data_IF_336991472583
#
_entry.id   IF_336991472583
#
_cell.length_a   1.000
_cell.length_b   1.000
_cell.length_c   1.000
_cell.angle_alpha   90.00
_cell.angle_beta   90.00
_cell.angle_gamma   90.00
#
_symmetry.space_group_name_H-M   'P 1'
#
loop_
_entity.id
_entity.type
_entity.pdbx_description
1 polymer ?
#
# COMPACT_ATOMS: atom_id res chain seq x y z
N UNK A 1 -10.24 22.24 9.68
CA UNK A 1 -9.97 22.83 8.31
C UNK A 1 -10.61 24.06 8.22
N UNK A 2 -10.41 25.56 8.21
CA UNK A 2 -11.95 26.57 7.48
C UNK A 2 -12.10 26.23 6.59
N UNK A 3 -13.41 26.72 6.07
CA UNK A 3 -14.03 26.75 4.19
C UNK A 3 -13.42 27.69 3.54
N UNK A 4 -13.15 26.70 2.26
CA UNK A 4 -12.16 27.63 1.24
C UNK A 4 -13.05 28.63 0.37
N UNK A 5 -14.41 29.22 1.32
CA UNK A 5 -15.16 29.85 0.20
C UNK A 5 -15.02 31.25 0.80
N UNK A 6 -15.27 32.43 -0.52
CA UNK A 6 -15.50 33.39 -0.25
C UNK A 6 -16.58 33.62 0.35
N UNK A 7 -16.95 34.92 0.56
CA UNK A 7 -18.71 36.25 1.12
C UNK A 7 -18.90 36.80 -0.35
N UNK A 8 -19.45 37.08 -0.36
CA UNK A 8 -20.29 38.29 -0.99
C UNK A 8 -19.39 39.25 -0.97
N UNK A 9 -18.77 39.76 0.22
CA UNK A 9 -17.50 40.82 -0.06
C UNK A 9 -16.08 40.34 -0.32
N UNK A 10 -16.38 39.15 -0.83
CA UNK A 10 -15.14 38.94 -1.36
C UNK A 10 -14.06 38.35 0.19
N UNK A 11 -14.10 38.55 1.34
CA UNK A 11 -13.73 38.17 2.36
C UNK A 11 -13.41 36.88 2.55
N UNK A 12 -12.87 35.87 3.26
CA UNK A 12 -12.78 34.41 3.32
C UNK A 12 -13.52 33.91 4.22
N UNK A 13 -14.60 32.82 3.89
CA UNK A 13 -15.46 32.45 4.91
C UNK A 13 -14.76 31.73 6.32
N UNK A 14 -14.54 31.81 7.68
CA UNK A 14 -14.13 31.58 8.64
C UNK A 14 -15.31 30.60 9.25
N UNK A 15 -16.26 29.78 8.70
CA UNK A 15 -16.82 28.42 9.31
C UNK A 15 -15.77 27.67 9.17
N UNK A 16 -16.07 26.36 9.79
CA UNK A 16 -15.38 24.92 9.64
C UNK A 16 -15.91 24.55 8.57
N UNK A 17 -14.86 23.78 7.89
CA UNK A 17 -15.44 22.82 6.56
C UNK A 17 -16.40 21.94 7.09
N UNK A 18 -17.13 20.79 6.78
CA UNK A 18 -17.56 19.78 7.18
C UNK A 18 -16.55 18.56 7.00
N UNK A 19 -16.31 17.70 8.05
CA UNK A 19 -15.31 16.34 8.10
C UNK A 19 -14.85 16.05 6.98
N UNK A 20 -14.21 15.82 6.20
CA UNK A 20 -13.97 15.10 4.84
C UNK A 20 -13.77 16.07 4.17
N UNK A 21 -14.60 17.27 4.02
CA UNK A 21 -14.85 18.46 2.95
C UNK A 21 -13.95 19.73 2.63
N UNK A 22 -14.09 20.60 1.75
CA UNK A 22 -13.48 21.77 1.66
C UNK A 22 -14.29 23.48 1.71
N UNK A 23 -15.26 22.85 2.28
CA UNK A 23 -16.39 23.99 2.24
C UNK A 23 -17.49 23.77 3.60
N UNK A 24 -17.97 24.67 4.40
CA UNK A 24 -18.87 24.70 5.38
C UNK A 24 -20.52 23.87 5.58
N UNK A 25 -21.17 23.82 5.80
CA UNK A 25 -22.88 23.61 5.51
C UNK A 25 -23.23 24.79 4.91
N UNK A 26 -22.85 25.61 5.03
CA UNK A 26 -23.35 27.64 4.45
C UNK A 26 -23.49 27.31 3.34
N UNK A 27 -21.81 27.18 2.68
CA UNK A 27 -21.10 27.09 1.33
C UNK A 27 -21.37 25.89 0.56
N UNK A 28 -22.63 25.48 1.14
CA UNK A 28 -23.02 24.08 0.06
C UNK A 28 -21.97 22.79 0.43
N UNK A 29 -21.81 22.69 1.43
CA UNK A 29 -21.20 21.61 2.39
C UNK A 29 -22.06 20.45 2.90
N UNK A 30 -23.64 21.26 2.75
CA UNK A 30 -24.42 20.22 3.20
C UNK A 30 -25.36 18.93 1.97
N UNK A 31 -24.87 19.68 0.65
CA UNK A 31 -25.24 18.84 -0.83
C UNK A 31 -25.00 17.71 -0.55
N UNK A 32 -25.65 16.37 -1.29
CA UNK A 32 -25.22 15.27 -1.47
C UNK A 32 -24.27 15.19 -1.82
N UNK A 33 -24.11 15.61 -3.12
CA UNK A 33 -22.13 15.61 -3.52
C UNK A 33 -21.47 16.27 -2.90
N UNK A 34 -21.28 17.06 -2.22
CA UNK A 34 -20.48 17.33 -1.34
C UNK A 34 -19.67 16.32 -0.07
N UNK A 35 -21.27 16.12 0.94
CA UNK A 35 -21.10 15.08 1.82
C UNK A 35 -20.70 13.61 0.71
N UNK A 36 -20.62 13.12 -0.47
CA UNK A 36 -20.47 11.93 -0.78
C UNK A 36 -18.89 11.84 -1.10
N UNK A 37 -18.64 12.80 -1.51
CA UNK A 37 -16.74 13.57 -2.23
C UNK A 37 -15.90 13.83 -0.51
N UNK A 38 -16.64 13.88 0.10
CA UNK A 38 -15.90 14.45 1.69
C UNK A 38 -15.75 12.69 2.58
N UNK A 39 -16.67 12.21 2.27
CA UNK A 39 -16.74 11.06 2.83
C UNK A 39 -16.03 9.67 2.13
N UNK A 40 -15.93 9.98 0.46
CA UNK A 40 -14.68 9.35 -0.27
C UNK A 40 -13.49 9.59 0.32
N UNK A 41 -13.15 10.64 0.55
CA UNK A 41 -11.88 11.07 0.73
C UNK A 41 -11.51 10.34 2.04
N UNK A 42 -12.17 10.85 3.01
CA UNK A 42 -11.96 9.97 4.43
C UNK A 42 -12.19 8.66 4.36
N UNK A 43 -12.56 8.25 3.62
CA UNK A 43 -12.74 6.37 3.53
C UNK A 43 -10.78 6.01 2.75
N UNK A 44 -10.64 6.91 1.71
CA UNK A 44 -9.68 6.87 1.22
C UNK A 44 -8.02 7.14 2.16
N UNK A 45 -8.35 8.41 2.55
CA UNK A 45 -6.93 8.78 4.07
C UNK A 45 -7.05 7.26 5.07
N UNK A 46 -8.30 6.64 5.61
CA UNK A 46 -8.25 5.52 6.17
C UNK A 46 -8.06 4.09 5.50
N UNK A 47 -7.98 4.30 4.41
CA UNK A 47 -7.16 3.14 3.67
C UNK A 47 -5.40 3.32 3.72
N UNK A 48 -5.13 4.51 3.25
CA UNK A 48 -3.45 4.96 3.59
C UNK A 48 -3.27 4.57 5.06
N UNK A 49 -3.77 5.24 5.99
CA UNK A 49 -3.33 5.17 7.56
C UNK A 49 -3.60 3.51 7.67
N UNK A 50 -4.38 2.58 7.10
CA UNK A 50 -4.20 1.29 7.60
C UNK A 50 -2.92 0.60 6.80
N UNK A 51 -3.17 1.06 5.78
CA UNK A 51 -1.76 0.45 5.15
C UNK A 51 -0.09 0.96 5.07
N UNK A 52 -0.28 2.18 5.89
CA UNK A 52 0.94 2.73 6.00
C UNK A 52 1.61 1.60 7.42
N UNK A 53 0.21 1.66 8.31
CA UNK A 53 0.38 0.91 9.59
C UNK A 53 0.63 -0.59 9.50
N UNK A 54 0.20 -1.27 8.42
CA UNK A 54 0.46 -2.95 7.87
C UNK A 54 1.96 -2.79 7.07
N UNK A 55 2.25 -1.99 6.15
CA UNK A 55 3.75 -2.08 5.71
C UNK A 55 4.69 -1.46 6.90
N UNK A 56 4.63 -0.67 7.55
CA UNK A 56 5.48 -0.45 8.87
C UNK A 56 5.71 -1.85 9.79
N UNK A 57 4.96 -2.81 9.82
CA UNK A 57 4.53 -4.32 10.61
C UNK A 57 5.16 -5.25 9.90
N UNK A 58 4.85 -5.02 8.38
CA UNK A 58 5.52 -6.21 7.43
C UNK A 58 7.21 -5.99 7.62
N UNK A 59 7.26 -4.82 7.24
CA UNK A 59 9.02 -4.05 7.83
C UNK A 59 9.57 -5.08 8.74
N UNK A 60 9.20 -4.33 9.98
CA UNK A 60 9.63 -5.09 11.21
C UNK A 60 9.68 -6.25 11.13
N UNK A 61 8.61 -7.26 10.64
CA UNK A 61 8.34 -8.61 10.29
C UNK A 61 9.34 -9.38 9.81
N UNK A 62 9.73 -8.07 8.61
CA UNK A 62 10.83 -9.27 7.37
C UNK A 62 12.52 -8.91 8.01
N UNK A 63 12.31 -7.67 8.65
CA UNK A 63 13.59 -7.41 9.49
C UNK A 63 14.01 -8.25 10.29
N UNK A 64 12.99 -8.96 11.63
CA UNK A 64 13.35 -9.90 12.42
C UNK A 64 13.32 -11.66 11.33
N UNK A 65 12.85 -11.84 10.74
CA UNK A 65 12.86 -13.27 10.02
C UNK A 65 13.81 -13.00 9.15
N UNK A 66 15.01 -11.96 8.57
CA UNK A 66 16.34 -11.74 8.27
C UNK A 66 17.15 -11.93 9.29
N UNK A 67 16.92 -11.59 10.24
CA UNK A 67 17.72 -11.90 11.30
C UNK A 67 17.70 -13.09 11.98
N UNK A 68 16.77 -13.47 12.02
CA UNK A 68 16.51 -14.66 12.72
C UNK A 68 17.63 -15.84 11.83
N UNK A 69 17.37 -15.44 10.66
CA UNK A 69 17.45 -16.54 9.63
C UNK A 69 19.57 -16.58 9.53
N UNK A 70 19.59 -15.31 9.60
CA UNK A 70 21.50 -14.94 9.62
C UNK A 70 21.81 -15.88 10.75
N UNK A 71 21.18 -15.54 11.89
CA UNK A 71 21.84 -16.43 13.69
C UNK A 71 21.45 -17.91 12.66
N UNK A 72 20.46 -18.25 12.36
CA UNK A 72 20.53 -19.88 12.69
C UNK A 72 21.43 -20.87 11.43
N UNK A 73 21.68 -20.12 10.12
CA UNK A 73 22.75 -20.15 9.02
C UNK A 73 23.96 -20.11 10.16
N UNK A 74 24.01 -18.95 11.21
CA UNK A 74 25.82 -19.16 11.43
C UNK A 74 25.67 -20.49 12.68
N UNK A 75 24.66 -20.26 13.16
CA UNK A 75 24.83 -21.53 14.10
C UNK A 75 24.99 -22.65 13.46
N UNK A 76 24.41 -23.10 11.89
CA UNK A 76 24.61 -24.43 11.22
C UNK A 76 25.91 -24.01 10.60
N UNK A 77 26.72 -23.28 10.46
CA UNK A 77 28.19 -23.15 9.58
C UNK A 77 29.09 -22.84 10.72
N UNK A 78 28.92 -22.81 12.33
CA UNK A 78 29.79 -22.29 13.09
C UNK A 78 30.72 -21.48 13.18
N UNK A 79 29.80 -20.42 12.33
CA UNK A 79 30.52 -19.07 12.10
C UNK A 79 29.97 -17.81 12.87
N UNK A 80 30.53 -16.52 12.64
CA UNK A 80 30.31 -15.50 13.49
C UNK A 80 29.05 -14.92 12.98
N UNK A 81 27.77 -14.64 13.11
CA UNK A 81 26.94 -13.96 12.23
C UNK A 81 26.98 -12.34 11.42
N UNK A 82 27.91 -12.06 11.76
CA UNK A 82 28.52 -10.79 10.95
C UNK A 82 29.26 -11.18 10.10
N UNK A 83 30.09 -12.39 10.01
CA UNK A 83 30.23 -12.96 8.48
C UNK A 83 29.62 -13.74 7.69
N UNK A 84 28.66 -14.21 8.11
CA UNK A 84 27.64 -14.54 7.78
C UNK A 84 26.13 -13.93 6.82
N UNK A 85 26.50 -12.30 7.64
CA UNK A 85 25.49 -11.40 6.67
C UNK A 85 26.96 -10.99 5.94
N UNK A 86 28.08 -10.75 5.78
CA UNK A 86 28.91 -10.20 5.18
C UNK A 86 29.18 -11.14 3.83
N UNK A 87 28.81 -12.49 3.78
CA UNK A 87 28.89 -13.16 3.02
C UNK A 87 28.14 -12.99 1.34
N UNK A 88 28.60 -12.54 0.16
CA UNK A 88 28.36 -12.15 -0.96
C UNK A 88 26.76 -13.22 -1.49
N UNK A 89 26.68 -14.80 -1.38
CA UNK A 89 26.68 -15.28 -1.54
C UNK A 89 24.53 -15.25 -0.85
N UNK A 90 24.47 -14.28 0.14
CA UNK A 90 23.74 -14.32 1.63
C UNK A 90 23.11 -12.90 0.73
N UNK A 91 24.17 -12.05 0.59
CA UNK A 91 23.73 -10.79 0.23
C UNK A 91 23.05 -10.63 -1.50
N UNK A 92 23.48 -11.48 -2.44
CA UNK A 92 23.11 -11.91 -3.29
C UNK A 92 21.23 -12.60 -3.50
N UNK A 93 21.49 -13.62 -2.56
CA UNK A 93 20.28 -14.27 -2.13
C UNK A 93 18.85 -13.10 -1.34
N UNK A 94 19.81 -12.18 -1.06
CA UNK A 94 18.84 -11.25 -0.36
C UNK A 94 18.18 -9.61 -0.90
N UNK A 95 19.03 -9.45 -2.60
CA UNK A 95 19.52 -8.70 -3.40
C UNK A 95 18.69 -9.00 -4.76
N UNK A 96 17.71 -10.24 -4.80
CA UNK A 96 17.41 -10.89 -5.48
C UNK A 96 17.63 -11.39 -6.92
N UNK A 97 19.12 -11.90 -6.66
CA UNK A 97 19.61 -13.19 -7.55
C UNK A 97 19.36 -14.12 -7.71
N UNK A 98 18.26 -14.71 -6.72
CA UNK A 98 17.05 -15.56 -6.93
C UNK A 98 16.09 -14.94 -7.08
N UNK A 99 15.12 -14.01 -8.22
CA UNK A 99 14.03 -13.98 -8.11
C UNK A 99 13.62 -15.39 -7.89
N UNK A 100 12.84 -15.95 -6.90
CA UNK A 100 11.87 -16.41 -6.39
C UNK A 100 10.76 -16.41 -7.76
N UNK A 101 10.90 -16.28 -8.64
CA UNK A 101 9.14 -16.44 -9.35
C UNK A 101 8.36 -17.05 -8.31
N UNK A 102 7.67 -16.74 -7.69
CA UNK A 102 6.99 -17.76 -7.35
C UNK A 102 6.30 -18.61 -8.44
N UNK A 103 5.49 -19.60 -8.37
CA UNK A 103 5.29 -20.76 -9.53
C UNK A 103 3.76 -19.57 -10.49
N UNK A 104 3.76 -19.39 -11.30
CA UNK A 104 2.73 -18.76 -11.96
C UNK A 104 1.50 -18.71 -10.74
N UNK A 105 0.80 -17.89 -10.40
CA UNK A 105 -0.32 -17.91 -10.00
C UNK A 105 -1.32 -19.28 -10.54
N UNK A 106 -1.79 -19.94 -9.91
CA UNK A 106 -2.49 -20.87 -10.26
C UNK A 106 -3.57 -20.45 -11.14
N UNK A 107 -3.47 -20.72 -12.25
CA UNK A 107 -4.31 -19.96 -13.69
C UNK A 107 -5.44 -20.25 -12.83
N UNK A 108 -6.17 -18.85 -12.79
CA UNK A 108 -7.97 -19.05 -12.49
C UNK A 108 -8.95 -20.27 -13.40
N UNK A 109 -9.09 -21.23 -12.97
CA UNK A 109 -9.27 -22.22 -14.03
C UNK A 109 -10.72 -21.19 -13.90
N UNK A 110 -11.45 -20.73 -15.56
CA UNK A 110 -12.71 -20.08 -15.83
C UNK A 110 -13.90 -21.39 -15.72
N UNK A 111 -13.70 -21.91 -15.01
CA UNK A 111 -14.75 -23.37 -14.87
C UNK A 111 -16.01 -22.38 -14.50
N UNK A 112 -16.56 -22.96 -15.48
CA UNK A 112 -18.15 -22.29 -15.67
C UNK A 112 -19.04 -22.66 -14.59
N UNK A 113 -18.89 -23.77 -13.25
CA UNK A 113 -19.05 -23.90 -12.47
C UNK A 113 -19.41 -22.98 -11.73
N UNK A 114 -18.40 -21.42 -11.32
CA UNK A 114 -18.00 -20.74 -10.44
C UNK A 114 -17.82 -19.57 -11.58
N UNK A 115 -18.76 -19.14 -12.18
CA UNK A 115 -19.14 -18.11 -12.46
C UNK A 115 -20.38 -17.63 -11.92
N UNK A 116 -19.83 -17.04 -11.01
CA UNK A 116 -20.59 -16.03 -9.95
C UNK A 116 -21.70 -15.86 -10.78
N UNK A 117 -22.89 -16.43 -11.13
CA UNK A 117 -24.40 -15.79 -11.39
C UNK A 117 -24.48 -14.05 -11.35
N UNK A 118 -24.27 -13.56 -12.02
CA UNK A 118 -24.08 -12.00 -11.68
C UNK A 118 -25.83 -12.07 -11.26
N UNK A 119 -26.03 -11.64 -10.32
CA UNK A 119 -27.67 -11.25 -10.48
C UNK A 119 -27.45 -10.35 -11.85
N UNK A 120 -28.74 -10.69 -12.20
CA UNK A 120 -29.37 -9.72 -12.95
C UNK A 120 -29.65 -8.36 -12.71
N UNK A 121 -28.75 -7.49 -12.13
CA UNK A 121 -28.76 -6.05 -12.01
C UNK A 121 -29.74 -5.75 -13.11
N UNK A 122 -30.73 -5.05 -12.92
CA UNK A 122 -32.16 -4.56 -14.06
C UNK A 122 -31.18 -3.24 -14.32
N UNK A 123 -30.55 -3.66 -15.40
CA UNK A 123 -30.11 -1.93 -15.62
C UNK A 123 -30.76 -0.92 -15.13
N UNK A 124 -29.67 -0.26 -13.88
CA UNK A 124 -30.17 1.47 -13.60
C UNK A 124 -30.10 2.10 -15.01
N UNK A 125 -31.48 2.46 -14.87
CA UNK A 125 -32.03 3.52 -15.99
C UNK A 125 -30.80 4.70 -16.24
N UNK A 126 -30.30 4.71 -17.67
CA UNK A 126 -29.07 5.51 -17.64
C UNK A 126 -29.52 7.05 -17.48
N UNK A 127 -28.44 7.58 -16.62
CA UNK A 127 -28.93 8.72 -15.90
C UNK A 127 -28.47 9.78 -17.01
N UNK A 128 -29.54 10.54 -17.27
CA UNK A 128 -29.79 11.30 -18.55
C UNK A 128 -28.18 12.41 -18.60
N UNK A 129 -27.79 12.45 -19.96
CA UNK A 129 -25.94 12.80 -19.58
C UNK A 129 -24.92 12.40 -19.24
N UNK A 130 -25.09 10.95 -18.93
CA UNK A 130 -23.65 10.23 -18.48
C UNK A 130 -23.30 9.47 -19.41
N UNK A 131 -22.89 9.63 -20.77
CA UNK A 131 -22.59 8.77 -21.71
C UNK A 131 -21.15 8.04 -21.47
N UNK A 132 -21.12 7.05 -21.36
CA UNK A 132 -20.20 5.56 -20.26
C UNK A 132 -19.73 5.44 -21.80
N UNK A 133 -18.57 5.13 -22.16
CA UNK A 133 -17.79 4.83 -23.54
C UNK A 133 -17.47 3.17 -22.96
N UNK A 134 -18.01 2.08 -22.98
CA UNK A 134 -18.02 0.98 -22.97
C UNK A 134 -16.19 0.92 -23.34
N UNK A 135 -15.36 0.50 -22.78
CA UNK A 135 -13.86 0.23 -23.22
C UNK A 135 -14.08 -0.69 -24.42
N UNK A 136 -13.34 -0.54 -25.00
CA UNK A 136 -13.28 -1.37 -26.62
C UNK A 136 -13.18 -2.66 -26.03
N UNK A 137 -13.65 -3.57 -26.76
CA UNK A 137 -13.14 -5.31 -26.37
C UNK A 137 -11.87 -5.57 -27.15
N UNK A 138 -10.71 -5.88 -26.18
CA UNK A 138 -9.65 -5.60 -27.06
C UNK A 138 -8.22 -5.91 -26.24
N UNK A 139 -8.33 -4.95 -25.36
CA UNK A 139 -7.21 -4.59 -24.67
C UNK A 139 -7.20 -5.14 -23.36
N UNK A 140 -6.45 -6.05 -23.09
CA UNK A 140 -5.94 -6.75 -21.63
C UNK A 140 -4.92 -5.77 -21.04
N UNK A 141 -5.43 -4.40 -20.91
CA UNK A 141 -4.72 -3.76 -19.61
C UNK A 141 -4.99 -4.71 -18.27
N UNK A 142 -3.35 -4.97 -18.00
CA UNK A 142 -3.08 -5.62 -16.83
C UNK A 142 -3.90 -4.23 -15.97
N UNK A 143 -4.70 -4.56 -14.75
CA UNK A 143 -4.92 -3.42 -13.71
C UNK A 143 -3.82 -3.57 -12.80
N UNK A 144 -2.72 -2.65 -13.08
CA UNK A 144 -1.52 -2.42 -12.29
C UNK A 144 -2.16 -1.35 -11.03
N UNK A 145 -3.25 -2.05 -10.80
CA UNK A 145 -3.33 -1.35 -9.06
C UNK A 145 -1.82 -0.92 -8.14
N UNK A 146 -0.86 -0.57 -8.19
CA UNK A 146 -0.63 0.26 -7.20
C UNK A 146 0.27 -0.50 -6.01
N UNK A 147 0.70 -1.68 -6.94
CA UNK A 147 2.18 -2.58 -6.07
C UNK A 147 3.53 -1.33 -6.18
N UNK A 148 3.66 -0.92 -5.20
CA UNK A 148 5.10 0.00 -5.65
C UNK A 148 6.18 -1.15 -6.16
N UNK A 149 7.18 -0.13 -6.99
CA UNK A 149 8.07 -1.40 -7.88
C UNK A 149 8.75 -2.01 -7.34
N UNK A 150 9.27 -3.45 -7.25
CA UNK A 150 9.91 -3.90 -7.16
C UNK A 150 11.20 -3.58 -7.09
N UNK A 151 11.72 -2.36 -6.36
CA UNK A 151 13.12 -1.53 -6.74
C UNK A 151 12.65 -0.57 -5.86
N UNK A 152 12.53 -0.49 -4.61
CA UNK A 152 12.77 0.13 -3.43
C UNK A 152 13.92 -0.41 -2.96
N UNK A 153 15.34 0.21 -3.64
CA UNK A 153 16.59 -0.48 -2.96
C UNK A 153 16.10 0.09 -1.43
N UNK A 154 16.55 -0.60 -0.81
CA UNK A 154 17.08 -0.07 0.90
C UNK A 154 18.65 0.21 0.32
N UNK A 155 18.50 1.48 0.99
CA UNK A 155 19.50 1.96 0.62
C UNK A 155 20.82 1.15 1.36
N UNK A 156 21.90 1.30 1.21
CA UNK A 156 23.00 0.15 2.44
C UNK A 156 22.76 0.85 3.31
N UNK A 157 22.63 2.31 3.59
CA UNK A 157 22.31 3.02 4.84
C UNK A 157 21.18 2.16 6.02
N UNK A 158 20.48 1.80 5.10
CA UNK A 158 19.06 0.82 6.23
C UNK A 158 20.06 -0.37 6.91
N UNK A 159 20.55 -1.11 5.87
CA UNK A 159 21.46 -2.25 6.16
C UNK A 159 22.47 -1.96 7.43
N UNK A 160 23.26 -0.70 7.19
CA UNK A 160 24.07 -0.28 8.31
C UNK A 160 23.27 -0.38 9.72
N UNK A 161 22.03 0.54 9.40
CA UNK A 161 21.40 0.56 10.97
C UNK A 161 20.92 -0.54 11.38
N UNK A 162 20.46 -1.86 10.68
CA UNK A 162 20.23 -3.37 11.10
C UNK A 162 21.81 -3.73 11.89
N UNK A 163 22.72 -3.77 10.78
CA UNK A 163 23.88 -4.03 11.64
C UNK A 163 24.95 -3.42 12.88
N UNK A 164 24.39 -1.88 12.61
CA UNK A 164 24.60 -1.25 14.01
C UNK A 164 24.04 -1.69 15.32
N UNK A 165 22.65 -2.13 14.80
CA UNK A 165 21.36 -2.57 16.23
C UNK A 165 22.01 -3.63 16.37
N UNK A 166 22.42 -4.68 15.75
CA UNK A 166 22.81 -6.03 15.41
C UNK A 166 23.79 -6.04 16.70
N UNK A 167 25.05 -5.31 16.31
CA UNK A 167 25.92 -4.71 16.48
C UNK A 167 25.70 -5.01 18.52
N UNK A 168 25.14 -3.65 18.78
CA UNK A 168 24.30 -3.08 19.99
C UNK A 168 23.79 -4.07 20.77
N UNK A 169 23.05 -5.11 20.36
CA UNK A 169 22.14 -5.87 20.66
C UNK A 169 23.21 -7.24 21.12
N UNK A 170 24.00 -7.96 20.46
CA UNK A 170 24.79 -8.66 20.76
C UNK A 170 26.06 -8.07 21.30
N UNK A 171 26.46 -7.07 21.90
CA UNK A 171 27.13 -6.03 22.83
C UNK A 171 26.81 -6.08 24.17
N UNK A 172 25.52 -6.63 24.25
CA UNK A 172 25.19 -6.71 25.89
C UNK A 172 24.79 -7.72 26.13
N UNK A 173 25.47 -8.60 25.33
CA UNK A 173 25.51 -10.51 26.55
C UNK A 173 26.76 -10.52 26.53
N UNK A 174 27.02 -10.22 27.65
CA UNK A 174 28.26 -10.52 28.26
C UNK A 174 27.87 -10.97 29.69
#
# INVERSE_FOLDING_TARGET
>A
MPCRAHRTDGSPCRAYAIRGGRVCRAHGGASPNARQVANTRMILDDFHRAFDREAKTLGERKTAWRVNRIIEAARHLEMDPVEVARSPVLVGFAEGWGKYSPPPAPERRDDHRFRVHRPGYAMAEAIPGVVMRAPARGHHEPYCAGWPRPGGRMCIEELRVVFDDLGRQLGRVR
#
